data_IF_704020478560
#
_entry.id   IF_704020478560
#
_cell.length_a   1.000
_cell.length_b   1.000
_cell.length_c   1.000
_cell.angle_alpha   90.00
_cell.angle_beta   90.00
_cell.angle_gamma   90.00
#
_symmetry.space_group_name_H-M   'P 1'
#
loop_
_entity.id
_entity.type
_entity.pdbx_description
1 polymer ?
#
# COMPACT_ATOMS: atom_id res chain seq x y z
N UNK A 1 13.87 13.02 -53.19
CA UNK A 1 14.29 13.43 -51.73
C UNK A 1 15.67 12.89 -51.45
N UNK A 2 16.58 13.98 -51.93
CA UNK A 2 18.04 13.64 -51.21
C UNK A 2 18.15 13.63 -49.60
N UNK A 3 18.78 12.72 -49.44
CA UNK A 3 19.61 12.15 -48.17
C UNK A 3 20.43 13.68 -47.83
N UNK A 4 19.84 13.72 -46.59
CA UNK A 4 20.32 15.31 -45.91
C UNK A 4 21.96 14.61 -45.39
N UNK A 5 22.84 15.63 -45.76
CA UNK A 5 24.30 15.67 -45.92
C UNK A 5 24.89 15.37 -44.67
N UNK A 6 25.39 14.03 -43.77
CA UNK A 6 25.52 13.71 -42.17
C UNK A 6 26.51 15.12 -41.44
N UNK A 7 26.89 16.17 -42.38
CA UNK A 7 27.43 16.68 -41.27
C UNK A 7 26.80 17.96 -40.27
N UNK A 8 25.42 17.78 -40.78
CA UNK A 8 24.59 18.95 -39.68
C UNK A 8 24.03 18.08 -38.62
N UNK A 9 23.73 17.11 -38.87
CA UNK A 9 23.24 16.38 -37.62
C UNK A 9 23.55 15.70 -36.65
N UNK A 10 25.13 14.86 -36.77
CA UNK A 10 26.71 15.05 -35.90
C UNK A 10 26.46 15.67 -34.35
N UNK A 11 26.83 17.13 -34.78
CA UNK A 11 26.83 17.92 -33.28
C UNK A 11 25.43 17.59 -32.41
N UNK A 12 23.93 18.32 -33.47
CA UNK A 12 22.83 17.99 -32.78
C UNK A 12 22.46 16.46 -31.71
N UNK A 13 23.48 15.66 -32.35
CA UNK A 13 23.16 14.10 -31.81
C UNK A 13 23.92 13.85 -30.72
N UNK A 14 25.24 14.62 -30.77
CA UNK A 14 25.78 14.67 -29.67
C UNK A 14 25.44 15.75 -28.14
N UNK A 15 25.15 16.68 -28.51
CA UNK A 15 23.90 17.88 -27.82
C UNK A 15 23.34 16.74 -27.24
N UNK A 16 22.16 16.22 -28.01
CA UNK A 16 21.59 15.29 -27.13
C UNK A 16 21.45 14.36 -26.58
N UNK A 17 22.48 13.60 -26.66
CA UNK A 17 23.02 12.14 -26.31
C UNK A 17 23.98 13.06 -24.31
N UNK A 18 24.70 14.10 -24.85
CA UNK A 18 24.84 14.96 -23.52
C UNK A 18 23.92 15.61 -22.75
N UNK A 19 22.80 16.09 -23.06
CA UNK A 19 21.80 16.23 -22.61
C UNK A 19 20.80 16.14 -21.63
N UNK A 20 20.48 14.68 -22.22
CA UNK A 20 20.07 13.35 -21.84
C UNK A 20 20.53 12.59 -20.63
N UNK A 21 22.26 12.92 -20.59
CA UNK A 21 22.83 12.36 -19.50
C UNK A 21 23.45 13.31 -18.74
N UNK A 22 23.24 14.89 -18.77
CA UNK A 22 23.26 15.48 -17.95
C UNK A 22 21.76 15.65 -17.14
N UNK A 23 20.52 15.25 -17.79
CA UNK A 23 19.75 15.33 -17.41
C UNK A 23 19.42 14.08 -15.76
N UNK A 24 20.07 12.92 -16.36
CA UNK A 24 20.13 12.06 -15.74
C UNK A 24 20.50 11.79 -13.94
N UNK A 25 21.44 13.06 -14.08
CA UNK A 25 22.00 13.89 -12.85
C UNK A 25 21.75 14.87 -12.08
N UNK A 26 21.05 15.33 -12.94
CA UNK A 26 20.71 16.42 -12.35
C UNK A 26 19.44 16.84 -11.85
N UNK A 27 18.56 16.18 -12.85
CA UNK A 27 16.89 16.11 -12.35
C UNK A 27 16.68 14.32 -11.34
N UNK A 28 16.41 14.80 -10.31
CA UNK A 28 15.92 14.17 -9.33
C UNK A 28 14.69 13.35 -9.82
N UNK A 29 14.85 12.45 -9.07
CA UNK A 29 13.07 11.65 -9.22
C UNK A 29 11.72 11.90 -9.21
N UNK A 30 11.82 13.19 -8.03
CA UNK A 30 10.53 14.06 -7.73
C UNK A 30 10.36 15.04 -8.32
N UNK A 31 11.13 15.28 -9.52
CA UNK A 31 10.62 16.64 -10.38
C UNK A 31 9.21 16.29 -11.11
N UNK A 32 8.80 17.02 -10.94
CA UNK A 32 7.17 17.09 -11.21
C UNK A 32 7.21 17.63 -13.15
N UNK A 33 8.22 18.48 -13.45
CA UNK A 33 8.15 19.28 -14.66
C UNK A 33 8.31 17.59 -15.47
N UNK A 34 8.83 16.64 -15.31
CA UNK A 34 8.74 15.59 -15.79
C UNK A 34 7.37 14.70 -16.43
N UNK A 35 6.69 15.29 -16.04
CA UNK A 35 5.05 15.09 -16.45
C UNK A 35 4.29 15.59 -17.20
N UNK A 36 4.96 17.01 -16.85
CA UNK A 36 4.03 18.16 -17.94
C UNK A 36 5.16 18.79 -18.99
N UNK A 37 5.74 17.58 -19.65
CA UNK A 37 6.56 17.96 -21.06
C UNK A 37 8.39 17.64 -20.94
N UNK A 38 8.70 17.77 -19.71
CA UNK A 38 10.17 17.51 -19.80
C UNK A 38 10.50 16.47 -19.79
N UNK A 39 9.48 15.05 -19.37
CA UNK A 39 10.15 13.24 -20.23
C UNK A 39 9.56 13.51 -21.63
N UNK A 40 8.83 14.62 -22.30
CA UNK A 40 8.32 14.51 -23.73
C UNK A 40 10.43 15.19 -24.34
N UNK A 41 10.44 16.17 -23.56
CA UNK A 41 12.13 16.88 -24.11
C UNK A 41 12.90 15.67 -24.24
N UNK A 42 12.94 14.97 -22.89
CA UNK A 42 14.24 13.93 -22.67
C UNK A 42 14.05 13.06 -23.68
N UNK A 43 13.04 12.56 -24.31
CA UNK A 43 12.69 11.38 -25.32
C UNK A 43 13.20 12.10 -26.50
N UNK A 44 13.08 13.31 -26.90
CA UNK A 44 13.22 13.58 -28.35
C UNK A 44 15.09 14.28 -27.78
N UNK A 45 15.99 14.22 -26.99
CA UNK A 45 17.28 13.93 -26.86
C UNK A 45 17.24 12.59 -27.18
N UNK A 46 17.23 11.56 -26.59
CA UNK A 46 16.95 10.12 -26.74
C UNK A 46 16.87 9.80 -28.61
N UNK A 47 15.60 10.38 -28.69
CA UNK A 47 15.81 10.21 -29.93
C UNK A 47 16.46 11.13 -31.02
N UNK A 48 17.07 11.93 -30.84
CA UNK A 48 18.50 12.74 -31.59
C UNK A 48 19.73 11.59 -31.41
N UNK A 49 19.89 11.11 -30.07
CA UNK A 49 21.30 10.31 -30.07
C UNK A 49 20.78 9.22 -30.53
N UNK A 50 19.67 8.44 -31.19
CA UNK A 50 19.86 6.86 -31.33
C UNK A 50 20.02 7.23 -33.14
N UNK A 51 19.25 8.31 -33.49
CA UNK A 51 19.30 8.50 -35.15
C UNK A 51 20.92 9.36 -35.57
N UNK A 52 21.73 9.86 -34.48
CA UNK A 52 23.08 10.40 -34.43
C UNK A 52 24.03 8.80 -34.74
N UNK A 53 23.77 8.08 -33.78
CA UNK A 53 24.65 6.48 -33.65
C UNK A 53 24.62 5.67 -34.68
N UNK A 54 23.46 6.14 -35.71
CA UNK A 54 23.53 5.72 -37.25
C UNK A 54 24.17 6.08 -38.03
N UNK A 55 24.87 7.69 -37.38
CA UNK A 55 25.60 8.04 -38.85
C UNK A 55 27.07 8.70 -38.22
N UNK A 56 28.16 8.67 -39.44
CA UNK A 56 29.28 8.30 -39.59
C UNK A 56 30.02 9.38 -38.72
N UNK A 57 30.58 9.26 -37.70
CA UNK A 57 30.84 10.53 -36.81
C UNK A 57 31.81 9.77 -35.22
N UNK A 58 32.29 11.05 -34.68
CA UNK A 58 32.71 11.01 -33.21
C UNK A 58 32.04 10.03 -32.19
N UNK A 59 30.44 10.71 -32.09
CA UNK A 59 29.40 9.67 -31.07
C UNK A 59 29.55 8.49 -31.49
N UNK A 60 29.35 7.78 -32.92
CA UNK A 60 29.06 6.23 -33.43
C UNK A 60 30.72 5.70 -33.17
N UNK A 61 31.75 6.59 -33.08
CA UNK A 61 33.06 6.11 -32.48
C UNK A 61 33.19 5.41 -31.08
N UNK A 62 32.33 6.72 -30.58
CA UNK A 62 32.20 6.48 -28.62
C UNK A 62 31.35 5.46 -28.76
N UNK A 63 30.35 5.67 -28.72
CA UNK A 63 29.12 4.36 -29.09
C UNK A 63 29.64 2.97 -29.41
N UNK A 64 30.27 2.89 -30.36
CA UNK A 64 31.06 1.43 -30.66
C UNK A 64 32.19 0.70 -29.62
N UNK A 65 32.60 1.77 -28.92
CA UNK A 65 33.54 0.98 -27.43
C UNK A 65 33.14 -0.25 -27.15
N UNK A 66 33.82 -1.47 -26.86
CA UNK A 66 33.44 -2.75 -26.88
C UNK A 66 32.75 -2.75 -25.31
N UNK A 67 33.18 -2.17 -24.11
CA UNK A 67 31.96 -1.86 -23.52
C UNK A 67 30.95 -1.53 -23.49
N UNK A 68 30.95 -0.41 -24.09
CA UNK A 68 29.00 0.06 -23.85
C UNK A 68 28.55 -0.93 -25.18
N UNK A 69 29.12 -1.40 -26.61
CA UNK A 69 28.58 -2.61 -27.56
C UNK A 69 28.14 -3.71 -26.01
N UNK A 70 29.20 -4.17 -25.19
CA UNK A 70 28.80 -5.29 -24.53
C UNK A 70 28.07 -5.05 -23.69
N UNK A 71 27.15 -3.75 -22.92
CA UNK A 71 26.21 -3.81 -22.31
C UNK A 71 25.22 -3.41 -23.10
N UNK A 72 25.04 -3.00 -24.00
CA UNK A 72 24.27 -3.31 -25.41
C UNK A 72 23.62 -4.56 -25.27
N UNK A 73 24.51 -5.64 -25.80
CA UNK A 73 24.46 -6.97 -26.36
C UNK A 73 23.55 -7.51 -24.65
N UNK A 74 23.32 -7.48 -23.71
CA UNK A 74 23.00 -7.78 -21.90
C UNK A 74 21.62 -6.54 -22.03
N UNK A 75 21.58 -5.42 -22.42
CA UNK A 75 20.29 -4.54 -21.98
C UNK A 75 19.13 -4.78 -21.33
N UNK A 76 18.69 -5.98 -22.78
CA UNK A 76 17.22 -6.85 -22.41
C UNK A 76 17.51 -7.32 -20.38
N UNK A 77 18.40 -8.13 -20.36
CA UNK A 77 18.63 -8.84 -18.82
C UNK A 77 18.23 -7.69 -18.00
N UNK A 78 19.59 -7.02 -17.92
CA UNK A 78 20.05 -5.71 -16.99
C UNK A 78 18.46 -4.81 -16.52
N UNK A 79 17.63 -4.43 -18.04
CA UNK A 79 16.14 -3.99 -17.48
C UNK A 79 15.66 -5.02 -17.06
N UNK A 80 15.58 -6.55 -17.16
CA UNK A 80 14.57 -6.88 -16.56
C UNK A 80 14.63 -7.78 -15.13
N UNK A 81 16.15 -7.69 -14.74
CA UNK A 81 16.47 -7.96 -13.49
C UNK A 81 16.93 -7.10 -12.69
N UNK A 82 17.49 -5.87 -12.99
CA UNK A 82 17.71 -4.68 -12.16
C UNK A 82 16.92 -4.66 -11.36
N UNK A 83 15.54 -4.45 -11.07
CA UNK A 83 14.46 -3.94 -10.63
C UNK A 83 13.97 -5.09 -9.25
N UNK A 84 14.14 -6.44 -9.84
CA UNK A 84 13.83 -7.14 -8.64
C UNK A 84 14.87 -7.03 -7.79
N UNK A 85 16.28 -7.46 -8.22
CA UNK A 85 18.05 -6.97 -7.37
C UNK A 85 17.72 -6.07 -6.28
N UNK A 86 17.55 -4.78 -6.81
CA UNK A 86 17.33 -3.50 -6.10
C UNK A 86 16.35 -3.92 -4.93
N UNK A 87 14.84 -4.17 -4.96
CA UNK A 87 14.10 -4.45 -4.11
C UNK A 87 14.57 -5.17 -3.09
N UNK A 88 15.12 -6.44 -3.47
CA UNK A 88 15.68 -7.73 -2.45
C UNK A 88 16.46 -7.09 -2.13
N UNK A 89 17.58 -6.17 -2.52
CA UNK A 89 18.99 -5.59 -1.72
C UNK A 89 18.34 -4.77 -0.46
N UNK A 90 17.45 -3.61 -1.17
CA UNK A 90 16.73 -2.79 -0.04
C UNK A 90 16.06 -3.71 1.29
N UNK A 91 15.20 -4.80 0.88
CA UNK A 91 14.30 -5.38 1.59
C UNK A 91 15.83 -6.32 2.51
N UNK A 92 16.83 -6.49 2.21
CA UNK A 92 17.68 -7.01 3.68
C UNK A 92 18.56 -5.84 4.27
N UNK A 93 18.28 -4.91 3.61
CA UNK A 93 19.00 -3.60 4.86
C UNK A 93 20.48 -3.11 3.96
N UNK A 94 20.53 -3.30 2.59
CA UNK A 94 21.89 -2.91 1.81
C UNK A 94 21.65 -1.59 1.10
N UNK A 95 21.91 -0.43 1.95
CA UNK A 95 21.95 1.12 1.62
C UNK A 95 23.47 1.45 1.50
N UNK A 96 23.73 3.08 0.81
CA UNK A 96 24.64 3.32 0.64
C UNK A 96 25.58 2.91 -0.18
N UNK A 97 26.67 3.96 -0.88
CA UNK A 97 27.29 3.37 -2.10
C UNK A 97 27.74 1.79 -2.30
N UNK A 98 28.14 1.26 -0.98
CA UNK A 98 28.62 0.10 -1.14
C UNK A 98 27.43 -1.53 -1.69
N UNK A 99 26.17 -1.34 -0.62
CA UNK A 99 25.09 -1.63 -1.20
C UNK A 99 24.44 -1.62 -2.91
N UNK A 100 24.53 -0.38 -3.52
CA UNK A 100 23.91 0.08 -4.80
C UNK A 100 25.34 -0.52 -5.63
N UNK A 101 26.55 -0.57 -5.45
CA UNK A 101 27.77 -1.07 -6.44
C UNK A 101 27.49 -2.92 -6.14
N UNK A 102 27.03 -3.17 -4.97
CA UNK A 102 26.41 -5.14 -5.15
C UNK A 102 25.30 -5.05 -6.27
N UNK A 103 24.22 -4.44 -6.08
CA UNK A 103 23.66 -4.32 -6.63
C UNK A 103 23.51 -4.28 -8.27
N UNK A 104 24.22 -3.23 -8.34
CA UNK A 104 24.81 -3.24 -10.21
C UNK A 104 25.56 -4.48 -9.91
N UNK A 105 26.40 -5.33 -9.58
CA UNK A 105 27.42 -5.83 -9.84
C UNK A 105 26.37 -7.13 -10.13
N UNK A 106 25.53 -7.46 -9.07
CA UNK A 106 24.46 -8.68 -8.95
C UNK A 106 24.11 -8.87 -11.04
N UNK A 107 23.15 -7.67 -10.83
CA UNK A 107 22.55 -7.08 -11.89
C UNK A 107 23.08 -7.39 -13.29
N UNK A 108 24.66 -7.00 -13.17
CA UNK A 108 25.34 -6.95 -14.92
C UNK A 108 25.59 -8.92 -14.48
N UNK A 109 26.06 -9.54 -13.81
CA UNK A 109 26.15 -10.89 -13.45
C UNK A 109 25.11 -11.50 -14.11
N UNK A 110 24.02 -11.70 -13.63
CA UNK A 110 22.66 -12.29 -13.85
C UNK A 110 22.20 -11.38 -15.27
N UNK A 111 22.35 -10.81 -15.66
CA UNK A 111 22.20 -10.55 -17.09
C UNK A 111 23.09 -11.42 -18.11
N UNK A 112 24.33 -11.27 -17.63
CA UNK A 112 25.12 -11.66 -18.82
C UNK A 112 24.79 -13.53 -18.64
N UNK A 113 24.63 -13.92 -17.07
CA UNK A 113 24.36 -15.56 -17.45
C UNK A 113 22.73 -15.76 -18.45
N UNK A 114 21.65 -14.99 -17.92
CA UNK A 114 20.63 -15.04 -18.81
C UNK A 114 20.95 -14.82 -20.22
N UNK A 115 21.90 -13.76 -20.78
CA UNK A 115 22.40 -13.47 -22.16
C UNK A 115 23.26 -14.63 -22.83
N UNK A 116 23.77 -15.40 -22.35
CA UNK A 116 24.09 -16.76 -22.81
C UNK A 116 23.74 -17.87 -22.63
N UNK A 117 22.25 -18.02 -21.36
CA UNK A 117 22.28 -19.31 -21.53
C UNK A 117 20.84 -19.29 -21.77
N UNK A 118 20.03 -18.43 -21.66
CA UNK A 118 18.77 -17.66 -22.42
C UNK A 118 18.38 -17.31 -23.43
N UNK A 119 18.78 -16.09 -23.62
CA UNK A 119 18.65 -15.08 -24.94
C UNK A 119 19.06 -15.50 -26.27
N UNK A 120 20.67 -15.88 -26.16
CA UNK A 120 21.12 -15.83 -27.60
C UNK A 120 20.75 -17.85 -28.14
N UNK A 121 20.27 -18.88 -27.10
CA UNK A 121 20.01 -19.77 -28.05
C UNK A 121 18.07 -19.61 -28.40
N UNK A 122 17.87 -19.12 -27.71
CA UNK A 122 16.12 -18.41 -28.39
C UNK A 122 16.34 -17.71 -29.53
N UNK A 123 17.62 -16.77 -29.64
CA UNK A 123 17.58 -15.74 -30.76
C UNK A 123 18.61 -16.29 -32.01
N UNK A 124 18.94 -17.35 -31.70
CA UNK A 124 19.55 -18.53 -32.85
C UNK A 124 18.54 -19.45 -33.28
N UNK A 125 17.60 -19.23 -32.96
CA UNK A 125 16.42 -20.74 -33.29
C UNK A 125 15.95 -21.99 -32.45
N UNK A 126 16.90 -22.37 -31.25
CA UNK A 126 17.09 -23.07 -30.56
C UNK A 126 15.09 -22.63 -29.94
N UNK A 127 14.19 -23.79 -30.07
CA UNK A 127 13.41 -23.43 -29.50
C UNK A 127 13.77 -24.02 -28.66
N UNK A 128 12.40 -23.65 -27.22
CA UNK A 128 12.76 -23.94 -25.54
C UNK A 128 12.98 -25.78 -25.54
N UNK A 129 11.82 -26.25 -26.67
CA UNK A 129 12.11 -27.85 -26.14
C UNK A 129 13.68 -28.29 -26.33
N UNK A 130 14.28 -27.69 -27.39
CA UNK A 130 15.91 -28.24 -27.91
C UNK A 130 16.89 -27.30 -26.08
N UNK A 131 16.44 -26.23 -25.42
CA UNK A 131 17.02 -25.99 -24.63
C UNK A 131 17.01 -26.77 -23.50
N UNK A 132 16.00 -27.31 -23.46
CA UNK A 132 15.37 -28.01 -21.84
C UNK A 132 16.53 -29.64 -22.33
N UNK A 133 16.70 -30.14 -23.74
CA UNK A 133 16.98 -31.26 -24.18
C UNK A 133 18.30 -31.56 -24.42
N UNK A 134 18.94 -30.36 -24.28
CA UNK A 134 20.65 -30.50 -24.58
C UNK A 134 21.48 -30.72 -23.04
N UNK A 135 20.56 -31.07 -22.12
CA UNK A 135 21.41 -31.72 -21.00
C UNK A 135 21.81 -30.11 -20.03
N UNK A 136 21.88 -30.73 -18.72
CA UNK A 136 22.47 -29.73 -18.02
C UNK A 136 24.07 -29.26 -18.21
N UNK A 137 24.71 -29.42 -19.37
CA UNK A 137 26.16 -29.36 -19.39
C UNK A 137 26.42 -28.02 -19.43
N UNK A 138 25.72 -26.95 -19.82
CA UNK A 138 26.32 -25.41 -19.23
C UNK A 138 25.42 -24.83 -17.94
N UNK A 139 24.61 -25.61 -17.10
CA UNK A 139 24.18 -25.25 -15.97
C UNK A 139 24.75 -25.08 -14.58
N UNK A 140 25.87 -25.21 -14.95
CA UNK A 140 27.23 -24.52 -13.77
C UNK A 140 27.12 -23.64 -13.49
N UNK A 141 27.06 -22.65 -14.05
CA UNK A 141 26.62 -21.35 -13.98
C UNK A 141 25.37 -20.76 -13.33
N UNK A 142 24.70 -20.91 -14.33
CA UNK A 142 23.30 -20.51 -14.59
C UNK A 142 22.54 -21.54 -13.36
N UNK A 143 22.98 -22.70 -12.72
CA UNK A 143 22.96 -23.67 -11.59
C UNK A 143 23.36 -22.67 -10.34
N UNK A 144 24.09 -21.99 -10.05
CA UNK A 144 24.77 -21.11 -9.01
C UNK A 144 24.17 -19.98 -9.02
N UNK A 145 23.33 -19.36 -10.53
CA UNK A 145 22.59 -17.77 -9.76
C UNK A 145 21.51 -18.31 -10.15
N UNK A 146 20.86 -19.66 -10.10
CA UNK A 146 19.13 -19.84 -9.61
C UNK A 146 19.11 -20.67 -8.01
N UNK A 147 20.17 -20.60 -7.62
CA UNK A 147 20.55 -21.41 -6.03
C UNK A 147 21.13 -20.21 -5.63
N UNK A 148 21.98 -19.21 -6.10
CA UNK A 148 21.88 -18.14 -5.56
C UNK A 148 20.62 -17.27 -5.46
N UNK A 149 19.92 -16.96 -6.53
CA UNK A 149 18.51 -16.52 -6.77
C UNK A 149 17.61 -17.44 -5.50
N UNK A 150 17.74 -18.64 -5.79
CA UNK A 150 16.89 -19.03 -4.75
C UNK A 150 17.10 -19.17 -3.32
N UNK A 151 18.27 -19.30 -2.94
CA UNK A 151 18.61 -19.02 -1.62
C UNK A 151 18.44 -17.99 -1.24
N UNK A 152 18.40 -16.50 -2.11
CA UNK A 152 18.49 -15.49 -1.76
C UNK A 152 16.89 -15.09 -1.25
N UNK A 153 16.09 -15.72 -2.19
CA UNK A 153 14.71 -16.09 -2.39
C UNK A 153 14.21 -16.41 -1.45
N UNK A 154 14.47 -17.63 -1.35
CA UNK A 154 14.36 -18.39 0.32
C UNK A 154 14.57 -18.07 1.40
N UNK A 155 15.88 -16.95 1.47
CA UNK A 155 16.58 -16.55 2.46
C UNK A 155 15.78 -15.42 2.92
N UNK A 156 15.11 -14.41 1.84
CA UNK A 156 14.71 -13.41 1.98
C UNK A 156 12.74 -13.05 1.89
N UNK A 157 12.20 -14.71 1.86
CA UNK A 157 10.83 -14.70 1.90
C UNK A 157 10.96 -16.04 2.65
N UNK A 158 11.86 -15.72 3.91
CA UNK A 158 11.06 -15.73 5.21
C UNK A 158 9.77 -14.64 5.11
N UNK A 159 8.51 -15.03 4.70
CA UNK A 159 7.53 -14.68 5.09
C UNK A 159 7.11 -15.14 6.36
N UNK A 160 6.77 -13.74 7.56
CA UNK A 160 6.18 -13.98 8.69
C UNK A 160 4.92 -13.84 7.79
N UNK A 161 4.29 -15.34 7.40
CA UNK A 161 2.93 -15.28 6.92
C UNK A 161 3.02 -16.70 7.40
N UNK A 162 2.30 -17.14 8.64
CA UNK A 162 2.04 -18.67 9.28
C UNK A 162 1.01 -19.49 8.01
N UNK A 163 1.96 -20.57 7.98
CA UNK A 163 1.58 -21.55 6.72
C UNK A 163 0.17 -22.30 6.57
N UNK A 164 -0.93 -20.96 7.74
CA UNK A 164 -2.14 -21.31 7.47
C UNK A 164 -3.44 -20.34 7.26
N UNK A 165 -2.24 -19.03 6.05
CA UNK A 165 -3.11 -18.04 5.38
C UNK A 165 -3.88 -18.54 3.75
N UNK A 166 -5.26 -18.26 4.11
CA UNK A 166 -6.42 -18.70 3.87
C UNK A 166 -6.61 -17.77 2.90
N UNK A 167 -6.67 -18.15 1.17
CA UNK A 167 -7.39 -17.17 -0.27
C UNK A 167 -8.59 -17.18 0.49
N UNK A 168 -9.14 -15.38 0.17
CA UNK A 168 -10.28 -15.34 0.00
C UNK A 168 -11.23 -16.41 -0.81
N UNK A 169 -11.17 -16.66 -2.14
CA UNK A 169 -11.92 -17.82 -3.29
C UNK A 169 -11.48 -19.31 -2.28
N UNK A 170 -10.69 -19.66 -1.41
CA UNK A 170 -10.69 -20.80 -0.28
C UNK A 170 -11.41 -21.00 0.58
N UNK A 171 -11.62 -19.52 1.48
CA UNK A 171 -12.56 -19.35 2.33
C UNK A 171 -13.94 -19.37 1.95
N UNK A 172 -14.50 -18.98 0.67
CA UNK A 172 -15.87 -18.85 0.21
C UNK A 172 -15.45 -20.19 -0.13
N UNK A 173 -14.94 -21.20 -0.60
CA UNK A 173 -15.12 -22.34 -1.18
C UNK A 173 -15.33 -23.32 0.20
N UNK A 174 -14.77 -23.12 0.78
CA UNK A 174 -14.87 -23.65 2.45
C UNK A 174 -15.94 -23.64 3.07
N UNK A 175 -16.49 -22.22 2.67
CA UNK A 175 -17.44 -22.09 3.41
C UNK A 175 -19.06 -22.73 2.84
N UNK A 176 -19.12 -23.14 1.48
CA UNK A 176 -19.90 -23.54 1.00
C UNK A 176 -19.87 -25.03 0.36
N UNK A 177 -19.03 -25.78 0.65
CA UNK A 177 -18.38 -27.06 0.74
C UNK A 177 -17.77 -27.90 1.91
N UNK A 178 -18.91 -28.51 2.83
CA UNK A 178 -18.45 -29.93 3.27
C UNK A 178 -19.59 -30.42 4.60
N UNK A 179 -20.86 -30.02 4.56
CA UNK A 179 -21.76 -30.97 5.02
C UNK A 179 -21.97 -32.22 5.64
N UNK A 180 -20.44 -32.31 6.13
CA UNK A 180 -19.60 -34.23 6.59
C UNK A 180 -20.89 -34.39 7.88
N UNK A 181 -20.59 -35.57 8.01
CA UNK A 181 -21.67 -35.71 9.54
C UNK A 181 -20.51 -36.24 10.69
N UNK A 182 -21.56 -35.66 11.80
CA UNK A 182 -21.03 -35.39 13.18
C UNK A 182 -20.58 -36.67 13.52
N UNK A 183 -19.64 -36.71 14.30
CA UNK A 183 -19.46 -37.88 15.22
C UNK A 183 -20.46 -38.23 16.31
N UNK A 184 -21.10 -39.21 16.97
CA UNK A 184 -21.82 -39.35 17.95
C UNK A 184 -21.54 -38.67 19.08
N UNK A 185 -21.83 -38.43 20.13
CA UNK A 185 -21.41 -37.70 21.54
C UNK A 185 -21.22 -38.64 22.50
N UNK A 186 -20.11 -38.67 23.40
CA UNK A 186 -19.78 -39.20 24.52
C UNK A 186 -20.72 -39.10 25.63
N UNK A 187 -20.58 -40.72 26.62
CA UNK A 187 -22.14 -40.42 27.63
C UNK A 187 -21.41 -39.73 28.82
N UNK A 188 -20.60 -38.85 29.30
CA UNK A 188 -20.22 -38.12 30.28
C UNK A 188 -21.40 -36.49 30.62
N UNK A 189 -22.05 -36.80 31.53
CA UNK A 189 -22.81 -35.62 31.73
C UNK A 189 -22.19 -34.50 31.66
N UNK A 190 -22.85 -33.66 31.01
CA UNK A 190 -21.95 -32.28 30.89
C UNK A 190 -22.48 -31.94 32.41
N UNK A 191 -21.51 -30.40 32.69
CA UNK A 191 -21.14 -30.16 33.71
C UNK A 191 -22.48 -29.03 33.88
N UNK A 192 -23.04 -28.34 34.46
CA UNK A 192 -24.07 -27.69 34.70
C UNK A 192 -23.32 -26.40 34.23
N UNK A 193 -23.85 -25.73 32.65
CA UNK A 193 -23.48 -24.08 32.33
C UNK A 193 -23.79 -23.11 33.33
N UNK A 194 -22.28 -22.36 33.28
CA UNK A 194 -22.87 -21.23 33.79
C UNK A 194 -23.87 -20.65 33.35
N UNK A 195 -24.85 -20.40 34.48
CA UNK A 195 -26.14 -19.38 34.34
C UNK A 195 -26.55 -18.33 32.95
N UNK A 196 -26.75 -18.56 31.91
CA UNK A 196 -27.16 -17.70 31.03
C UNK A 196 -26.82 -16.23 31.40
N UNK A 197 -25.66 -15.27 31.00
CA UNK A 197 -25.50 -13.89 31.20
C UNK A 197 -26.54 -13.78 29.87
N UNK A 198 -27.39 -13.07 29.95
CA UNK A 198 -27.96 -12.74 29.09
C UNK A 198 -28.35 -11.57 28.18
N UNK A 199 -27.01 -11.12 27.85
CA UNK A 199 -26.07 -9.60 27.50
C UNK A 199 -25.20 -9.89 26.90
N UNK A 200 -24.43 -11.04 26.47
CA UNK A 200 -23.21 -11.21 25.76
C UNK A 200 -23.92 -11.60 24.52
N UNK A 201 -22.93 -10.71 23.00
CA UNK A 201 -23.11 -11.61 21.85
C UNK A 201 -22.86 -12.61 21.44
N UNK A 202 -24.01 -12.88 20.60
CA UNK A 202 -23.06 -14.05 19.50
C UNK A 202 -22.11 -13.76 19.21
N UNK A 203 -20.98 -14.76 19.51
CA UNK A 203 -19.80 -14.68 18.97
C UNK A 203 -19.44 -16.07 17.75
N UNK A 204 -18.62 -15.54 17.11
CA UNK A 204 -17.83 -14.81 16.78
C UNK A 204 -18.71 -13.18 15.94
N UNK A 205 -18.84 -11.93 16.35
CA UNK A 205 -19.19 -10.53 16.26
C UNK A 205 -18.40 -10.39 14.62
N UNK A 206 -19.54 -9.72 13.72
CA UNK A 206 -18.95 -8.96 12.35
C UNK A 206 -18.97 -7.73 12.32
N UNK A 207 -17.62 -7.59 12.14
CA UNK A 207 -17.20 -6.11 12.42
C UNK A 207 -16.57 -5.96 10.82
N UNK A 208 -17.10 -5.23 10.68
CA UNK A 208 -16.88 -3.72 9.16
C UNK A 208 -15.87 -2.82 9.65
N UNK A 209 -14.63 -2.89 8.75
CA UNK A 209 -13.52 -1.55 8.91
C UNK A 209 -13.46 -0.54 7.76
N UNK A 210 -14.34 0.47 7.58
CA UNK A 210 -14.41 1.47 7.05
C UNK A 210 -13.13 2.90 7.11
N UNK A 211 -12.73 3.56 6.06
CA UNK A 211 -11.70 4.57 6.75
C UNK A 211 -11.04 4.81 5.25
N UNK A 212 -9.62 5.49 6.02
CA UNK A 212 -8.27 5.51 4.62
C UNK A 212 -7.26 4.35 5.02
N UNK A 213 -5.94 4.89 4.46
CA UNK A 213 -5.10 3.75 4.56
C UNK A 213 -4.58 3.51 5.64
N UNK A 214 -5.10 4.53 6.78
CA UNK A 214 -4.82 4.18 8.33
C UNK A 214 -5.79 2.75 8.63
N UNK A 215 -6.77 3.16 8.38
CA UNK A 215 -7.68 2.02 8.89
C UNK A 215 -7.46 0.48 7.72
N UNK A 216 -7.26 0.60 6.94
CA UNK A 216 -6.90 -0.63 6.26
C UNK A 216 -5.78 -1.37 6.62
N UNK A 217 -4.22 -0.67 7.35
CA UNK A 217 -3.26 -1.26 7.82
C UNK A 217 -3.97 -1.74 9.43
N UNK A 218 -4.54 -1.02 9.93
CA UNK A 218 -5.03 -0.85 11.50
C UNK A 218 -5.61 -2.31 11.12
N UNK A 219 -7.16 -2.93 10.22
CA UNK A 219 -6.98 -3.79 9.91
C UNK A 219 -6.01 -5.05 9.21
N UNK A 220 -5.03 -4.83 9.65
CA UNK A 220 -4.11 -6.12 8.80
C UNK A 220 -4.11 -6.27 7.27
N UNK A 221 -4.53 -5.06 6.83
CA UNK A 221 -4.20 -4.91 5.33
C UNK A 221 -3.12 -4.63 4.71
N UNK A 222 -2.13 -5.12 3.62
CA UNK A 222 -1.28 -5.00 3.25
C UNK A 222 -0.82 -3.51 2.33
N UNK A 223 0.15 -2.95 2.69
CA UNK A 223 0.51 -1.58 2.26
C UNK A 223 1.14 -2.36 0.02
N UNK A 224 0.25 -3.17 -0.56
CA UNK A 224 1.10 -3.24 -1.94
C UNK A 224 0.48 -2.16 -2.57
N UNK A 225 1.11 -1.75 -3.69
CA UNK A 225 1.21 -0.92 -4.44
C UNK A 225 0.46 -1.44 -5.84
N UNK A 226 -0.81 -1.73 -5.90
CA UNK A 226 -1.55 -2.50 -7.11
C UNK A 226 -2.60 -2.79 -7.11
N UNK A 227 -3.21 -3.30 -5.68
CA UNK A 227 -4.71 -3.30 -5.65
C UNK A 227 -5.09 -2.42 -4.34
N UNK A 228 -6.32 -2.02 -4.48
CA UNK A 228 -6.78 -1.00 -3.56
C UNK A 228 -8.08 -1.96 -2.50
N UNK A 229 -7.87 -3.32 -2.95
CA UNK A 229 -8.69 -4.25 -2.48
C UNK A 229 -7.80 -5.60 -2.04
N UNK A 230 -6.57 -5.52 -1.60
CA UNK A 230 -5.63 -6.60 -1.64
C UNK A 230 -6.31 -7.59 -0.51
N UNK A 231 -5.17 -8.97 -0.09
CA UNK A 231 -5.75 -9.13 0.91
C UNK A 231 -5.28 -9.05 2.23
N UNK A 232 -5.83 -9.03 3.23
CA UNK A 232 -5.27 -8.53 4.99
C UNK A 232 -5.47 -9.78 5.92
N UNK A 233 -4.81 -9.43 6.90
CA UNK A 233 -4.28 -10.52 7.56
C UNK A 233 -5.27 -10.06 8.68
N UNK A 234 -6.66 -10.50 9.58
CA UNK A 234 -7.29 -10.05 10.69
C UNK A 234 -5.83 -10.23 11.87
N UNK A 235 -6.11 -9.01 12.53
CA UNK A 235 -5.44 -8.90 13.85
C UNK A 235 -5.95 -9.70 15.35
N UNK A 236 -7.31 -9.63 14.61
CA UNK A 236 -8.24 -10.19 15.47
C UNK A 236 -8.37 -11.75 15.65
N UNK A 237 -8.81 -12.23 16.95
CA UNK A 237 -9.47 -13.25 17.25
C UNK A 237 -10.63 -13.94 16.31
N UNK A 238 -10.40 -14.73 15.60
CA UNK A 238 -11.40 -15.26 14.74
C UNK A 238 -12.82 -15.80 15.62
N UNK A 239 -12.54 -16.41 16.71
CA UNK A 239 -13.34 -16.65 17.35
C UNK A 239 -14.10 -16.22 18.03
N UNK A 240 -13.83 -14.79 17.96
CA UNK A 240 -14.76 -13.54 18.95
C UNK A 240 -14.32 -12.04 17.86
N UNK A 241 -13.95 -11.98 17.27
CA UNK A 241 -14.39 -11.06 15.48
C UNK A 241 -13.79 -11.61 14.43
N UNK A 242 -15.15 -11.56 13.91
CA UNK A 242 -14.63 -11.38 12.12
C UNK A 242 -14.35 -10.39 11.21
N UNK A 243 -13.09 -9.96 11.23
CA UNK A 243 -13.25 -8.57 10.43
C UNK A 243 -13.33 -8.43 9.04
N UNK A 244 -14.34 -7.56 8.46
CA UNK A 244 -14.56 -7.38 7.47
C UNK A 244 -13.60 -6.10 6.92
N UNK A 245 -12.28 -6.05 6.17
CA UNK A 245 -12.09 -5.00 5.61
C UNK A 245 -12.23 -4.09 4.89
N UNK A 246 -13.03 -2.98 4.75
CA UNK A 246 -13.55 -2.36 3.72
C UNK A 246 -12.54 -1.22 3.51
N UNK A 247 -11.85 -0.29 4.24
CA UNK A 247 -10.92 0.61 4.06
C UNK A 247 -10.48 0.64 2.95
N UNK A 248 -10.09 2.07 2.60
CA UNK A 248 -9.54 2.55 1.32
C UNK A 248 -8.37 3.25 1.12
N UNK A 249 -7.39 2.95 0.27
CA UNK A 249 -6.12 3.79 0.14
C UNK A 249 -6.55 5.08 -0.24
N UNK A 250 -6.17 5.85 0.37
CA UNK A 250 -6.27 7.20 -0.26
C UNK A 250 -7.85 8.05 -0.22
N UNK A 251 -8.60 7.09 0.40
CA UNK A 251 -10.26 7.40 0.74
C UNK A 251 -10.23 9.16 1.60
N UNK A 252 -10.84 10.04 1.18
CA UNK A 252 -11.42 10.97 2.23
C UNK A 252 -12.76 11.19 2.75
N UNK A 253 -12.16 11.78 4.00
CA UNK A 253 -13.66 11.85 4.41
C UNK A 253 -14.37 12.87 4.24
N UNK A 254 -13.79 14.08 4.33
CA UNK A 254 -13.57 15.60 3.32
C UNK A 254 -13.66 15.64 2.01
N UNK A 255 -14.83 15.82 0.90
CA UNK A 255 -14.79 16.16 0.33
C UNK A 255 -13.72 17.00 -0.67
N UNK A 256 -13.08 16.70 -1.74
CA UNK A 256 -12.53 17.79 -2.26
C UNK A 256 -10.54 17.20 -2.28
N UNK A 257 -10.03 18.01 -3.24
CA UNK A 257 -8.56 17.63 -2.87
C UNK A 257 -7.99 18.20 -1.72
N UNK A 258 -6.60 17.11 -1.47
CA UNK A 258 -5.73 18.27 -0.51
C UNK A 258 -4.91 18.98 -0.83
N UNK A 259 -4.54 20.14 -0.35
CA UNK A 259 -4.07 20.98 -1.08
C UNK A 259 -3.01 21.63 -0.75
N UNK A 260 -2.24 21.05 0.36
CA UNK A 260 -1.15 21.95 1.54
C UNK A 260 0.04 20.71 0.67
N UNK A 261 -0.37 19.17 0.51
CA UNK A 261 0.81 18.27 0.77
C UNK A 261 1.00 18.19 -0.77
N UNK A 262 2.37 18.80 -1.35
CA UNK A 262 2.38 18.35 -2.61
C UNK A 262 1.97 18.87 -3.65
N UNK A 263 0.88 20.15 -3.92
CA UNK A 263 0.35 21.05 -4.17
C UNK A 263 -0.99 20.52 -4.14
N UNK A 264 -1.88 20.97 -5.37
CA UNK A 264 -3.27 20.48 -5.48
C UNK A 264 -3.23 19.05 -5.96
N UNK A 265 -3.65 17.93 -4.85
CA UNK A 265 -3.70 16.53 -5.83
C UNK A 265 -5.58 16.73 -6.66
N UNK A 266 -5.56 17.02 -8.13
CA UNK A 266 -6.65 16.60 -8.45
C UNK A 266 -6.51 15.50 -9.55
N UNK A 267 -7.51 14.90 -9.17
CA UNK A 267 -8.44 13.68 -10.07
C UNK A 267 -7.79 12.17 -9.60
N UNK A 268 -8.74 11.28 -10.02
CA UNK A 268 -9.73 11.13 -8.89
C UNK A 268 -10.33 11.08 -7.81
N UNK A 269 -11.15 11.76 -7.32
CA UNK A 269 -11.91 11.32 -5.74
C UNK A 269 -13.12 10.21 -6.10
N UNK A 270 -12.65 8.69 -6.36
CA UNK A 270 -13.23 7.94 -6.15
C UNK A 270 -14.00 7.76 -4.75
N UNK A 271 -13.46 8.64 -3.63
CA UNK A 271 -14.61 8.62 -2.17
C UNK A 271 -15.56 8.64 -2.18
N UNK A 272 -16.57 9.03 -3.53
CA UNK A 272 -17.90 9.12 -3.40
C UNK A 272 -18.44 7.08 -4.20
N UNK A 273 -17.27 7.57 -5.00
CA UNK A 273 -17.65 5.30 -5.10
C UNK A 273 -16.99 4.47 -4.53
N UNK A 274 -16.24 4.59 -3.37
CA UNK A 274 -15.67 4.10 -2.69
C UNK A 274 -17.43 3.97 -1.26
N UNK A 275 -17.46 5.31 -0.72
CA UNK A 275 -18.93 5.25 -0.46
C UNK A 275 -20.35 4.25 -0.71
N UNK A 276 -20.49 4.53 -2.17
CA UNK A 276 -21.26 3.88 -2.85
C UNK A 276 -21.30 2.45 -2.77
N UNK A 277 -20.15 1.66 -2.64
CA UNK A 277 -19.89 0.34 -2.54
C UNK A 277 -20.07 0.07 -1.32
N UNK A 278 -19.28 0.80 -0.69
CA UNK A 278 -19.65 0.74 1.10
C UNK A 278 -20.92 0.30 1.15
N UNK A 279 -22.31 1.35 0.98
CA UNK A 279 -23.46 1.28 1.05
C UNK A 279 -23.73 0.21 0.32
N UNK A 280 -23.56 -0.23 -1.08
CA UNK A 280 -23.83 -1.95 -1.48
C UNK A 280 -23.75 -3.19 -1.04
N UNK A 281 -21.69 -3.41 -0.33
CA UNK A 281 -21.19 -4.20 0.26
C UNK A 281 -21.98 -4.68 1.69
N UNK A 282 -22.08 -3.56 2.65
CA UNK A 282 -22.76 -3.57 3.88
C UNK A 282 -24.32 -4.27 4.25
N UNK A 283 -25.10 -4.30 3.50
CA UNK A 283 -26.14 -4.90 3.67
C UNK A 283 -26.19 -6.67 3.43
N UNK A 284 -25.39 -7.18 2.42
CA UNK A 284 -24.58 -8.31 1.99
C UNK A 284 -23.29 -9.11 3.07
N UNK A 285 -23.20 -8.30 3.96
CA UNK A 285 -21.98 -8.49 4.99
C UNK A 285 -23.09 -8.92 6.02
N UNK A 286 -23.76 -7.96 6.10
CA UNK A 286 -25.21 -8.11 7.39
C UNK A 286 -23.87 -7.70 9.03
N UNK A 287 -23.06 -6.56 9.07
CA UNK A 287 -22.17 -6.57 10.11
C UNK A 287 -22.98 -6.26 11.78
N UNK A 288 -22.25 -6.53 12.51
CA UNK A 288 -22.85 -6.04 14.01
C UNK A 288 -22.18 -5.28 14.28
N UNK A 289 -21.06 -4.43 13.64
CA UNK A 289 -20.34 -3.25 14.15
C UNK A 289 -19.71 -2.71 12.89
N UNK A 290 -19.97 -1.48 12.93
CA UNK A 290 -19.19 -0.78 11.91
C UNK A 290 -18.00 -0.06 12.91
N UNK A 291 -16.61 0.33 12.29
CA UNK A 291 -15.82 1.00 13.22
C UNK A 291 -14.84 1.63 11.70
N UNK A 292 -15.10 3.20 12.40
CA UNK A 292 -14.65 4.04 11.64
C UNK A 292 -13.18 4.91 11.53
N UNK A 293 -12.37 4.94 10.74
CA UNK A 293 -11.07 5.64 11.02
C UNK A 293 -10.68 6.57 9.76
N UNK A 294 -10.93 7.60 10.09
CA UNK A 294 -10.52 8.58 9.34
C UNK A 294 -9.07 9.90 9.90
N UNK A 295 -7.96 9.74 8.54
CA UNK A 295 -6.68 10.36 8.91
C UNK A 295 -6.17 11.37 8.24
N UNK A 296 -5.09 10.41 7.33
CA UNK A 296 -3.61 11.56 6.83
C UNK A 296 -4.18 12.35 5.91
N UNK A 297 -5.24 11.90 5.20
CA UNK A 297 -5.89 13.32 4.02
C UNK A 297 -6.75 14.03 4.76
N UNK A 298 -7.61 14.01 5.74
CA UNK A 298 -8.46 14.85 6.41
C UNK A 298 -7.94 15.92 7.60
N UNK A 299 -6.28 15.37 7.70
CA UNK A 299 -5.76 15.87 8.61
C UNK A 299 -5.03 17.48 7.74
N UNK A 300 -5.70 17.70 6.74
CA UNK A 300 -4.70 18.74 5.64
C UNK A 300 -5.99 19.47 4.82
N UNK A 301 -6.30 20.92 4.76
CA UNK A 301 -6.64 21.66 3.94
C UNK A 301 -7.46 20.68 2.75
N UNK A 302 -8.33 21.56 2.06
CA UNK A 302 -9.26 21.00 0.96
C UNK A 302 -9.12 21.54 -0.32
N UNK A 303 -9.45 21.50 -1.25
CA UNK A 303 -9.85 22.18 -2.55
C UNK A 303 -11.25 21.64 -3.03
N UNK A 304 -12.16 22.14 -2.88
CA UNK A 304 -13.21 21.87 -2.96
C UNK A 304 -14.01 22.90 -4.19
N UNK A 305 -15.30 22.61 -5.29
CA UNK A 305 -14.79 23.23 -6.08
C UNK A 305 -14.35 24.30 -7.51
N UNK A 306 -13.16 24.20 -7.25
CA UNK A 306 -11.71 25.13 -7.15
C UNK A 306 -11.46 26.21 -5.78
N UNK A 307 -12.03 26.22 -4.77
CA UNK A 307 -12.10 26.69 -3.80
C UNK A 307 -11.26 26.79 -2.69
N UNK A 308 -9.89 26.92 -2.24
CA UNK A 308 -9.27 26.71 -1.44
C UNK A 308 -9.85 27.00 0.63
N UNK A 309 -9.67 25.83 0.62
CA UNK A 309 -10.54 26.05 2.00
C UNK A 309 -8.86 25.40 3.09
N UNK A 310 -8.65 25.73 4.23
CA UNK A 310 -7.58 25.41 4.82
C UNK A 310 -8.26 24.63 5.86
N UNK A 311 -7.29 23.89 6.79
CA UNK A 311 -7.39 23.26 7.80
C UNK A 311 -8.00 24.08 8.76
N UNK A 312 -8.70 23.64 10.05
CA UNK A 312 -9.40 24.48 10.74
C UNK A 312 -9.73 25.98 10.58
N UNK A 313 -10.79 26.09 9.67
CA UNK A 313 -11.51 27.16 9.04
C UNK A 313 -12.38 26.58 9.19
N UNK A 314 -13.60 28.02 9.94
CA UNK A 314 -14.87 27.56 9.76
C UNK A 314 -15.61 26.85 8.42
N UNK A 315 -15.16 27.26 7.29
CA UNK A 315 -15.40 26.23 5.89
C UNK A 315 -15.29 25.26 6.12
N UNK A 316 -13.84 25.32 6.53
CA UNK A 316 -13.40 23.42 6.92
C UNK A 316 -14.29 22.42 7.53
N UNK A 317 -14.71 23.40 8.87
CA UNK A 317 -15.30 22.93 9.81
C UNK A 317 -16.78 22.23 9.69
N UNK A 318 -17.45 23.02 9.00
CA UNK A 318 -18.75 22.75 7.93
C UNK A 318 -18.65 21.72 7.15
N UNK A 319 -17.38 21.75 6.14
CA UNK A 319 -17.72 20.79 5.10
C UNK A 319 -16.83 19.00 6.05
N UNK A 320 -16.21 19.40 6.72
CA UNK A 320 -15.89 18.12 7.02
C UNK A 320 -16.82 17.07 8.59
N UNK A 321 -17.71 18.30 9.05
CA UNK A 321 -19.23 17.85 10.35
C UNK A 321 -20.19 17.58 8.96
N UNK A 322 -20.06 18.13 8.03
CA UNK A 322 -21.43 17.44 7.01
C UNK A 322 -21.06 16.02 6.44
N UNK A 323 -19.79 16.05 6.05
CA UNK A 323 -19.77 14.54 5.46
C UNK A 323 -19.12 13.48 6.10
N UNK A 324 -18.88 13.53 7.47
CA UNK A 324 -18.95 12.87 8.75
C UNK A 324 -20.66 12.91 8.92
N UNK A 325 -21.36 13.52 9.16
CA UNK A 325 -22.74 13.38 9.30
C UNK A 325 -23.78 12.64 8.04
N UNK A 326 -23.52 12.74 7.32
CA UNK A 326 -24.31 11.68 6.02
C UNK A 326 -23.23 10.27 6.05
N UNK A 327 -21.89 10.67 6.09
CA UNK A 327 -21.82 8.97 6.25
C UNK A 327 -22.13 8.41 7.61
N UNK A 328 -21.55 8.54 8.60
CA UNK A 328 -21.68 8.04 9.60
C UNK A 328 -23.45 7.49 9.87
N UNK A 329 -24.04 8.77 9.91
CA UNK A 329 -25.66 8.73 10.30
C UNK A 329 -25.98 7.47 8.85
N UNK A 330 -25.46 7.25 7.48
CA UNK A 330 -26.00 6.44 6.60
C UNK A 330 -25.74 4.91 7.15
N UNK A 331 -24.01 5.24 7.59
CA UNK A 331 -23.39 3.42 7.90
C UNK A 331 -24.80 2.86 9.16
N UNK A 332 -24.69 3.76 10.03
CA UNK A 332 -25.42 3.88 11.57
C UNK A 332 -26.76 3.03 11.08
N UNK A 333 -27.41 3.33 9.78
CA UNK A 333 -28.66 2.19 9.29
C UNK A 333 -28.51 1.20 9.32
N UNK A 334 -27.80 0.83 9.00
CA UNK A 334 -26.71 -0.86 8.89
C UNK A 334 -26.63 -1.15 10.34
N UNK A 335 -25.66 -0.85 10.87
CA UNK A 335 -25.32 -1.58 12.04
C UNK A 335 -24.88 -0.21 12.73
N UNK A 336 -24.34 -0.45 14.39
CA UNK A 336 -23.79 0.37 15.43
C UNK A 336 -22.59 0.73 14.52
N UNK A 337 -22.20 2.38 14.80
CA UNK A 337 -20.89 2.80 13.87
C UNK A 337 -20.45 2.90 15.48
N UNK A 338 -18.96 2.78 15.86
CA UNK A 338 -18.05 3.18 16.25
C UNK A 338 -16.77 4.18 15.60
N UNK A 339 -16.48 5.30 15.74
CA UNK A 339 -15.79 6.04 15.47
C UNK A 339 -14.46 6.01 16.23
N UNK A 340 -13.04 5.88 15.95
CA UNK A 340 -12.17 5.46 16.45
C UNK A 340 -11.23 7.27 16.41
N UNK A 341 -10.76 7.95 17.62
CA UNK A 341 -10.17 9.27 17.76
C UNK A 341 -8.61 8.99 16.92
N UNK A 342 -8.54 9.78 15.95
CA UNK A 342 -7.44 9.57 14.82
C UNK A 342 -6.33 10.24 15.55
N UNK A 343 -5.34 8.74 16.06
CA UNK A 343 -4.04 9.35 16.81
C UNK A 343 -2.84 10.13 15.34
N UNK A 344 -2.34 11.08 16.32
CA UNK A 344 -1.56 12.01 15.93
C UNK A 344 -0.18 11.49 14.32
N UNK A 345 -0.06 11.86 13.61
CA UNK A 345 1.17 11.28 12.78
C UNK A 345 2.39 11.46 13.33
N UNK A 346 3.36 10.43 12.69
CA UNK A 346 4.84 10.60 13.77
C UNK A 346 5.42 10.95 11.90
N UNK A 347 5.64 12.53 11.68
CA UNK A 347 6.73 12.92 10.77
C UNK A 347 8.00 12.66 10.70
N UNK A 348 8.45 12.45 11.94
CA UNK A 348 10.06 11.64 11.75
C UNK A 348 10.54 10.20 11.70
N UNK A 349 9.10 9.26 11.68
CA UNK A 349 9.23 8.43 11.04
C UNK A 349 8.63 8.10 9.26
N UNK A 350 8.33 9.05 8.59
CA UNK A 350 8.08 9.70 7.51
C UNK A 350 8.86 9.59 6.33
N UNK A 351 8.94 8.92 5.12
CA UNK A 351 9.93 8.67 4.53
C UNK A 351 10.31 9.64 3.52
N UNK A 352 9.19 10.73 3.52
CA UNK A 352 8.84 11.87 2.65
C UNK A 352 9.84 13.27 3.22
N UNK A 353 10.46 13.65 3.15
CA UNK A 353 11.21 14.96 3.80
C UNK A 353 9.86 16.43 3.91
N UNK A 354 9.09 16.24 2.80
CA UNK A 354 8.11 17.56 2.67
C UNK A 354 6.77 17.19 3.44
N UNK A 355 6.57 15.87 3.88
CA UNK A 355 5.89 15.08 4.34
C UNK A 355 5.93 14.67 6.42
N UNK A 356 6.98 14.07 6.26
CA UNK A 356 8.04 14.59 7.86
C UNK A 356 7.66 15.92 8.02
N UNK A 357 7.66 17.03 7.62
CA UNK A 357 8.42 18.30 7.46
C UNK A 357 6.82 18.81 8.33
N UNK A 358 5.95 18.84 7.22
CA UNK A 358 4.42 19.10 7.41
C UNK A 358 3.99 18.58 8.59
N UNK A 359 3.63 17.19 8.89
CA UNK A 359 3.19 16.87 10.52
C UNK A 359 4.10 17.07 11.47
N UNK A 360 4.99 16.94 11.69
CA UNK A 360 6.25 16.88 12.88
C UNK A 360 5.42 17.75 13.74
N UNK A 361 5.41 19.06 13.61
CA UNK A 361 4.95 20.25 14.91
C UNK A 361 3.61 19.88 14.93
N UNK A 362 2.39 19.82 13.71
CA UNK A 362 1.17 20.09 13.87
C UNK A 362 0.08 18.72 14.06
N UNK A 363 0.75 18.06 14.01
CA UNK A 363 -0.09 16.53 13.80
C UNK A 363 -1.02 16.31 14.83
N UNK A 364 -0.58 16.66 16.43
CA UNK A 364 -1.18 16.22 17.43
C UNK A 364 -2.37 17.36 17.40
N UNK A 365 -2.01 18.51 17.34
CA UNK A 365 -3.32 20.05 16.96
C UNK A 365 -4.35 19.63 16.35
N UNK A 366 -3.83 19.11 14.53
CA UNK A 366 -4.84 18.54 13.40
C UNK A 366 -5.26 17.51 14.09
N UNK A 367 -4.92 16.62 14.50
CA UNK A 367 -5.78 14.99 14.95
C UNK A 367 -6.70 15.38 16.28
N UNK A 368 -6.66 16.36 17.10
CA UNK A 368 -7.26 16.69 17.65
C UNK A 368 -8.59 17.61 17.54
N UNK A 369 -8.22 18.16 16.75
CA UNK A 369 -9.39 19.29 15.83
C UNK A 369 -10.29 18.85 15.27
N UNK A 370 -10.16 17.41 14.34
CA UNK A 370 -10.70 16.22 13.59
C UNK A 370 -11.48 15.82 14.51
N UNK A 371 -10.91 15.15 15.10
CA UNK A 371 -11.23 14.14 16.27
C UNK A 371 -12.63 14.99 17.04
N UNK A 372 -12.45 16.37 17.34
CA UNK A 372 -13.50 16.50 18.01
C UNK A 372 -14.87 17.29 17.10
N UNK A 373 -14.32 16.97 16.00
CA UNK A 373 -15.29 17.43 14.79
C UNK A 373 -16.22 16.04 14.81
N UNK A 374 -15.73 15.10 14.56
CA UNK A 374 -16.10 13.51 14.59
C UNK A 374 -17.00 13.56 16.15
N UNK A 375 -16.65 13.65 16.88
CA UNK A 375 -16.84 13.32 18.44
C UNK A 375 -18.38 14.14 18.50
N UNK A 376 -18.27 15.68 18.23
CA UNK A 376 -19.92 16.03 18.03
C UNK A 376 -20.77 15.57 17.14
N UNK A 377 -20.56 14.90 15.68
CA UNK A 377 -21.37 13.73 15.05
C UNK A 377 -21.78 13.19 16.16
N UNK A 378 -20.99 12.21 16.50
CA UNK A 378 -21.38 11.32 17.31
C UNK A 378 -22.13 11.57 18.35
N UNK A 379 -22.13 12.77 18.77
CA UNK A 379 -22.67 12.76 20.20
C UNK A 379 -24.43 13.40 19.62
N UNK A 380 -24.55 13.37 18.41
CA UNK A 380 -25.93 14.04 18.17
C UNK A 380 -26.42 12.37 17.09
N UNK A 381 -25.61 11.57 16.45
CA UNK A 381 -26.11 10.63 16.06
C UNK A 381 -26.59 9.45 16.62
N UNK A 382 -27.70 8.84 16.23
CA UNK A 382 -28.20 7.68 17.11
C UNK A 382 -27.71 6.53 16.37
N UNK A 383 -26.72 5.97 17.25
CA UNK A 383 -25.85 4.23 16.98
C UNK A 383 -24.97 5.15 16.32
N UNK A 384 -24.31 6.05 16.92
CA UNK A 384 -22.93 6.39 16.73
C UNK A 384 -22.56 6.81 18.03
N UNK A 385 -21.19 6.15 18.09
CA UNK A 385 -20.13 6.30 19.33
C UNK A 385 -19.00 6.25 19.05
N UNK A 386 -18.50 6.98 19.98
CA UNK A 386 -16.79 7.44 19.18
C UNK A 386 -15.61 6.66 20.93
N UNK A 387 -14.69 6.09 20.71
CA UNK A 387 -13.65 5.38 21.14
C UNK A 387 -12.54 6.81 21.31
N UNK A 388 -11.67 6.49 22.17
CA UNK A 388 -10.97 7.48 22.31
C UNK A 388 -9.26 6.94 21.97
N UNK A 389 -9.23 6.25 21.10
CA UNK A 389 -8.15 5.06 20.73
C UNK A 389 -6.61 6.34 20.48
N UNK A 390 -6.68 7.55 20.09
CA UNK A 390 -5.87 8.32 19.99
C UNK A 390 -4.79 8.31 21.48
N UNK A 391 -5.87 8.83 22.42
CA UNK A 391 -5.63 8.84 23.72
C UNK A 391 -4.76 7.74 24.37
N UNK A 392 -5.34 6.18 23.90
CA UNK A 392 -4.70 5.04 24.63
C UNK A 392 -3.50 4.82 23.68
N UNK A 393 -3.44 4.90 22.10
CA UNK A 393 -2.30 4.69 21.15
C UNK A 393 -1.14 5.98 21.26
N UNK A 394 -1.63 7.00 21.46
CA UNK A 394 -0.79 8.36 22.36
C UNK A 394 -0.87 9.10 22.97
N UNK A 395 -0.67 8.47 23.97
CA UNK A 395 -0.67 9.13 25.17
C UNK A 395 0.20 10.35 25.46
N UNK A 396 -0.36 11.43 25.97
CA UNK A 396 0.33 12.73 25.85
C UNK A 396 0.59 13.35 24.73
N UNK A 397 0.28 12.93 23.50
CA UNK A 397 0.35 13.08 22.18
C UNK A 397 1.88 12.36 21.75
N UNK A 398 2.12 11.65 22.20
CA UNK A 398 3.27 10.88 22.01
C UNK A 398 3.39 9.39 21.84
N UNK A 399 2.60 8.85 20.45
CA UNK A 399 2.44 7.87 20.26
C UNK A 399 3.85 6.76 19.82
N UNK A 400 3.16 5.76 20.16
CA UNK A 400 3.77 4.06 20.64
C UNK A 400 4.92 4.13 19.78
N UNK A 401 5.84 4.05 19.97
CA UNK A 401 6.44 3.36 18.65
C UNK A 401 7.29 2.40 18.42
N UNK A 402 6.88 1.43 19.56
CA UNK A 402 7.23 -0.22 19.31
C UNK A 402 5.95 -0.87 19.70
N UNK A 403 5.49 -2.13 19.46
CA UNK A 403 4.81 -3.20 19.26
C UNK A 403 5.48 -4.53 19.41
N UNK A 404 5.79 -4.91 20.23
CA UNK A 404 6.12 -6.49 20.25
C UNK A 404 7.35 -6.77 19.78
N UNK A 405 8.36 -5.30 20.13
CA UNK A 405 9.86 -5.30 19.47
C UNK A 405 9.68 -4.99 17.81
N UNK A 406 8.81 -4.68 17.20
CA UNK A 406 8.97 -4.03 16.23
C UNK A 406 8.02 -2.85 16.14
N UNK A 407 8.51 -2.04 14.59
CA UNK A 407 7.47 -0.75 15.31
C UNK A 407 6.01 -0.87 15.23
N UNK A 408 5.36 -0.12 16.07
CA UNK A 408 3.74 0.23 16.02
C UNK A 408 3.56 0.52 15.07
N UNK A 409 4.33 1.81 14.02
CA UNK A 409 3.86 2.01 13.01
C UNK A 409 5.57 2.38 12.00
N UNK A 410 5.29 1.96 10.88
CA UNK A 410 6.56 1.38 10.16
C UNK A 410 6.63 2.95 8.82
N UNK A 411 6.14 4.24 9.37
CA UNK A 411 6.04 4.77 8.36
C UNK A 411 5.74 6.32 8.64
N UNK A 412 5.54 6.00 10.41
CA UNK A 412 4.72 7.70 11.35
C UNK A 412 3.00 7.87 10.98
N UNK A 413 2.62 6.56 9.70
CA UNK A 413 1.37 7.00 9.49
C UNK A 413 0.36 5.45 9.47
N UNK A 414 1.29 4.94 8.98
CA UNK A 414 0.47 2.80 8.76
C UNK A 414 1.02 2.27 9.66
N UNK A 415 0.02 1.43 9.99
CA UNK A 415 0.19 0.54 12.00
C UNK A 415 0.87 -0.95 10.56
N UNK A 416 1.95 -1.41 11.49
CA UNK A 416 3.06 -2.84 11.18
C UNK A 416 1.41 -3.71 11.76
N UNK A 417 1.94 -4.84 11.08
CA UNK A 417 1.21 -5.91 11.52
C UNK A 417 1.16 -5.71 13.62
N UNK A 418 2.75 -5.68 13.81
CA UNK A 418 2.58 -5.49 15.61
C UNK A 418 1.79 -4.76 15.97
N UNK A 419 1.91 -3.47 15.25
CA UNK A 419 0.96 -2.14 15.68
C UNK A 419 -0.78 -2.72 15.70
N UNK A 420 -1.28 -3.10 14.63
CA UNK A 420 -2.56 -3.45 14.37
C UNK A 420 -2.84 -4.49 15.62
N UNK A 421 -1.99 -5.70 15.69
CA UNK A 421 -2.43 -6.93 16.89
C UNK A 421 -2.14 -6.30 18.09
N UNK A 422 -1.34 -5.37 18.48
CA UNK A 422 -1.81 -4.59 19.78
C UNK A 422 -2.75 -3.56 19.61
N UNK A 423 -3.26 -3.13 19.04
CA UNK A 423 -4.71 -1.96 18.93
C UNK A 423 -5.74 -2.69 18.91
N UNK A 424 -5.51 -3.94 17.90
CA UNK A 424 -6.84 -5.70 18.09
C UNK A 424 -7.20 -5.88 19.36
N UNK A 425 -5.74 -6.16 20.35
CA UNK A 425 -5.78 -6.76 21.96
C UNK A 425 -6.88 -5.52 22.52
N UNK A 426 -6.62 -4.78 22.27
CA UNK A 426 -7.03 -3.45 23.14
C UNK A 426 -8.57 -2.63 22.33
N UNK A 427 -8.75 -3.10 21.65
CA UNK A 427 -10.08 -2.91 20.85
C UNK A 427 -11.18 -4.05 21.23
N UNK A 428 -10.53 -5.08 20.93
CA UNK A 428 -11.61 -6.18 21.66
C UNK A 428 -12.79 -6.25 22.36
N UNK A 429 -12.60 -5.77 23.53
CA UNK A 429 -13.44 -5.74 24.40
C UNK A 429 -14.46 -4.14 24.63
N UNK A 430 -13.54 -3.53 24.54
CA UNK A 430 -14.44 -1.85 23.43
C UNK A 430 -15.59 -2.19 22.23
N UNK A 431 -15.22 -3.07 21.74
CA UNK A 431 -16.07 -3.15 20.29
C UNK A 431 -16.75 -4.24 20.64
N UNK A 432 -16.80 -5.64 21.51
CA UNK A 432 -17.92 -6.42 22.13
C UNK A 432 -18.70 -5.79 22.80
N UNK A 433 -18.39 -4.71 23.34
CA UNK A 433 -19.31 -3.95 24.33
C UNK A 433 -20.28 -3.59 23.29
N UNK A 434 -19.42 -2.45 22.72
CA UNK A 434 -20.42 -1.57 21.99
C UNK A 434 -21.46 -2.71 20.51
N UNK A 435 -20.80 -3.92 20.30
CA UNK A 435 -22.16 -4.67 20.19
C UNK A 435 -23.02 -4.71 20.89
N UNK A 436 -23.33 -5.00 21.81
CA UNK A 436 -24.34 -5.21 22.85
C UNK A 436 -25.29 -4.26 22.98
N UNK A 437 -25.02 -3.01 22.53
CA UNK A 437 -26.02 -1.93 22.66
C UNK A 437 -26.87 -1.73 21.92
N UNK A 438 -27.08 -2.71 21.05
CA UNK A 438 -28.08 -2.74 20.28
C UNK A 438 -29.57 -2.53 21.03
N UNK A 439 -30.45 -0.70 20.36
CA UNK A 439 -31.80 -1.10 20.52
C UNK A 439 -32.68 -2.46 20.75
N UNK A 440 -33.21 -3.30 21.70
CA UNK A 440 -33.88 -4.38 21.54
C UNK A 440 -34.81 -3.90 20.27
N UNK A 441 -35.25 -4.88 19.38
CA UNK A 441 -35.98 -5.11 18.43
C UNK A 441 -36.93 -5.16 18.87
N UNK A 442 -38.18 -4.21 19.12
CA UNK A 442 -39.19 -4.08 19.24
C UNK A 442 -40.21 -4.93 18.95
N UNK A 443 -40.53 -6.09 19.55
CA UNK A 443 -41.34 -7.23 19.62
C UNK A 443 -42.97 -6.54 19.35
N UNK A 444 -42.77 -6.27 17.50
CA UNK A 444 -43.87 -5.86 17.54
C UNK A 444 -45.01 -7.22 17.86
N UNK A 445 -46.15 -6.80 18.10
CA UNK A 445 -47.28 -7.68 18.32
C UNK A 445 -47.06 -8.90 18.84
#
# INVERSE_FOLDING_TARGET
LGRPKPGRLAPLAGAGLLAWVAASFLIDDTWGGFYEGGGAVLGLFAVAAVLGAGLPGPLTTVLEVAPLVRLGEISYGVYLWHWPILLMARRAGWTGGGGDLAVVAITLTVSVVSYVALEQPVRRGRGPARILAAGWRPVGAAGVAITVVAVMVVGGTRPSVPADAITVEEALEAFVGDDGPSEPPSDDPPAPPPEDEPDRPELPITVVLVGDSAAWTLGGGLVSWGTNHGPYDSPFDPAEIELVNLARKGYRLVPGATTELGGVRERPSDDLEDEAWWRATLPEVAPDLIVALFGLSDLQGREIDGERIEFGSAAFDLHATAAAEVLLTDLATTAPVVVLSSPPLRGRDMPQPEMAAFFEEHSAERARHLSGLLAAVADRGEGITMLDFAAWFCPDDDCRPVADGSPARFDGVHFSAAGAALAADWLTAPLLEAARARPEEGVAS
#
